data_IF_069917047200
#
_entry.id   IF_069917047200
#
_cell.length_a   1.000
_cell.length_b   1.000
_cell.length_c   1.000
_cell.angle_alpha   90.00
_cell.angle_beta   90.00
_cell.angle_gamma   90.00
#
_symmetry.space_group_name_H-M   'P 1'
#
loop_
_entity.id
_entity.type
_entity.pdbx_description
1 polymer ?
#
# COMPACT_ATOMS: atom_id res chain seq x y z
N UNK A 1 2.46 -19.50 11.17
CA UNK A 1 2.22 -18.34 10.85
C UNK A 1 1.33 -17.79 10.54
N UNK A 2 0.33 -17.83 9.75
CA UNK A 2 -0.93 -17.54 9.97
C UNK A 2 -2.66 -17.70 10.97
N UNK A 3 -2.29 -18.68 10.88
CA UNK A 3 -2.88 -19.92 11.84
C UNK A 3 -2.39 -19.54 13.50
N UNK A 4 -1.38 -18.78 13.74
CA UNK A 4 -0.70 -18.80 14.79
C UNK A 4 -1.40 -17.12 15.16
N UNK A 5 -1.63 -16.49 14.46
CA UNK A 5 -2.74 -14.77 15.22
C UNK A 5 -1.87 -13.96 15.16
N UNK A 6 -0.21 -13.90 14.88
CA UNK A 6 0.62 -12.85 14.91
C UNK A 6 1.28 -12.57 13.42
N UNK A 7 0.32 -13.29 12.43
CA UNK A 7 1.04 -12.66 11.20
C UNK A 7 -0.54 -12.91 10.56
N UNK A 8 -0.57 -11.82 9.53
CA UNK A 8 -1.89 -11.79 8.47
C UNK A 8 -1.25 -12.02 7.17
N UNK A 9 -1.99 -12.70 5.97
CA UNK A 9 -2.48 -12.87 4.96
C UNK A 9 -2.42 -11.84 4.33
N UNK A 10 -2.49 -11.22 3.14
CA UNK A 10 -2.78 -10.17 2.21
C UNK A 10 -2.82 -10.52 0.82
N UNK A 11 -3.13 -9.84 -0.32
CA UNK A 11 -3.28 -10.19 -1.40
C UNK A 11 -2.46 -9.11 -2.24
N UNK A 12 -1.38 -9.51 -3.15
CA UNK A 12 -0.52 -8.46 -3.54
C UNK A 12 -0.33 -9.13 -5.15
N UNK A 13 -1.22 -9.55 -5.52
CA UNK A 13 -2.19 -9.78 -7.31
C UNK A 13 -1.27 -11.07 -7.66
N UNK A 14 -1.43 -11.72 -8.98
CA UNK A 14 -1.26 -13.15 -9.26
C UNK A 14 0.40 -12.91 -9.97
N UNK A 15 0.85 -11.61 -10.67
CA UNK A 15 2.20 -11.75 -11.06
C UNK A 15 2.62 -10.45 -10.76
N UNK A 16 2.62 -9.75 -9.78
CA UNK A 16 2.95 -8.19 -9.23
C UNK A 16 3.10 -7.25 -10.72
N UNK A 17 1.81 -7.69 -11.43
CA UNK A 17 1.59 -6.40 -12.37
C UNK A 17 0.67 -5.00 -11.84
N UNK A 18 1.47 -3.74 -12.51
CA UNK A 18 1.09 -2.63 -12.33
C UNK A 18 -0.48 -2.39 -12.92
N UNK A 19 -1.27 -2.25 -11.88
CA UNK A 19 -2.55 -2.21 -12.01
C UNK A 19 -2.97 -1.26 -13.00
N UNK A 20 -2.36 0.34 -12.55
CA UNK A 20 -2.58 0.82 -13.82
C UNK A 20 -2.71 0.91 -15.24
N UNK A 21 -1.77 0.05 -15.34
CA UNK A 21 -1.25 -0.16 -16.83
C UNK A 21 -2.22 -1.46 -17.16
N UNK A 22 -2.98 -2.03 -16.47
CA UNK A 22 -3.72 -3.43 -16.67
C UNK A 22 -4.98 -3.38 -17.91
N UNK A 23 -5.32 -3.90 -18.58
CA UNK A 23 -6.84 -3.53 -19.35
C UNK A 23 -7.78 -4.30 -18.32
N UNK A 24 -9.74 -4.07 -18.43
CA UNK A 24 -9.95 -5.08 -17.42
C UNK A 24 -10.01 -6.26 -17.45
N UNK A 25 -9.52 -7.17 -18.74
CA UNK A 25 -9.58 -8.46 -18.32
C UNK A 25 -8.52 -9.29 -17.49
N UNK A 26 -7.29 -8.23 -17.52
CA UNK A 26 -5.84 -8.66 -17.05
C UNK A 26 -6.11 -8.18 -15.68
N UNK A 27 -6.63 -7.18 -14.72
CA UNK A 27 -7.07 -6.83 -13.64
C UNK A 27 -8.18 -7.64 -12.93
N UNK A 28 -8.96 -7.91 -13.76
CA UNK A 28 -9.85 -9.00 -12.70
C UNK A 28 -9.05 -10.13 -12.48
N UNK A 29 -8.27 -10.85 -13.46
CA UNK A 29 -7.30 -11.42 -13.64
C UNK A 29 -6.14 -11.79 -12.49
N UNK A 30 -5.36 -10.66 -12.25
CA UNK A 30 -4.67 -10.42 -11.42
C UNK A 30 -5.36 -10.12 -9.77
N UNK A 31 -6.26 -9.81 -9.36
CA UNK A 31 -7.30 -9.65 -8.40
C UNK A 31 -8.14 -10.66 -7.60
N UNK A 32 -9.29 -10.77 -8.67
CA UNK A 32 -10.10 -12.04 -8.38
C UNK A 32 -9.06 -13.69 -7.86
N UNK A 33 -8.13 -13.56 -9.07
CA UNK A 33 -7.47 -15.41 -9.21
C UNK A 33 -6.79 -15.53 -8.00
N UNK A 34 -5.97 -13.94 -7.54
CA UNK A 34 -5.62 -14.47 -6.52
C UNK A 34 -5.52 -14.44 -5.07
N UNK A 35 -6.47 -14.06 -5.26
CA UNK A 35 -7.61 -13.48 -4.11
C UNK A 35 -7.85 -15.15 -3.61
N UNK A 36 -8.78 -15.54 -4.63
CA UNK A 36 -8.98 -17.33 -4.45
C UNK A 36 -7.92 -17.86 -4.01
N UNK A 37 -6.93 -18.00 -4.70
CA UNK A 37 -5.66 -19.28 -4.32
C UNK A 37 -5.10 -18.12 -2.85
N UNK A 38 -5.22 -17.84 -2.58
CA UNK A 38 -4.99 -17.51 -1.22
C UNK A 38 -5.76 -18.03 -0.52
N UNK A 39 -7.13 -17.51 -0.18
CA UNK A 39 -8.35 -17.72 0.23
C UNK A 39 -8.27 -19.44 0.43
N UNK A 40 -8.00 -20.05 -0.63
CA UNK A 40 -8.15 -21.56 -0.58
C UNK A 40 -6.91 -22.24 0.17
N UNK A 41 -5.61 -21.90 -0.04
CA UNK A 41 -4.61 -22.12 0.97
C UNK A 41 -5.02 -21.99 2.49
N UNK A 42 -5.73 -20.59 2.96
CA UNK A 42 -5.78 -20.35 4.30
C UNK A 42 -6.94 -20.72 5.11
N UNK A 43 -7.75 -21.13 4.15
CA UNK A 43 -9.15 -21.47 4.49
C UNK A 43 -10.27 -20.74 5.26
N UNK A 44 -9.46 -19.29 4.92
CA UNK A 44 -10.64 -18.29 5.33
C UNK A 44 -10.45 -17.10 4.37
N UNK A 45 -11.04 -15.93 4.37
CA UNK A 45 -11.01 -15.07 3.53
C UNK A 45 -10.00 -13.62 3.85
N UNK A 46 -9.54 -13.45 2.87
CA UNK A 46 -8.38 -12.08 3.20
C UNK A 46 -8.97 -10.74 2.47
N UNK A 47 -9.12 -10.20 3.53
CA UNK A 47 -9.29 -8.99 3.18
C UNK A 47 -8.61 -7.60 3.05
N UNK A 48 -7.51 -7.70 3.17
CA UNK A 48 -6.19 -6.74 2.54
C UNK A 48 -5.61 -7.25 1.17
N UNK A 49 -5.45 -6.40 0.47
CA UNK A 49 -5.08 -6.13 -0.85
C UNK A 49 -4.20 -4.81 -0.80
N UNK A 50 -2.86 -5.36 -1.36
CA UNK A 50 -1.58 -4.33 -1.75
C UNK A 50 -1.24 -4.20 -3.11
N UNK A 51 -1.07 -3.00 -3.60
CA UNK A 51 -0.76 -2.59 -4.66
C UNK A 51 0.85 -2.86 -5.52
N UNK A 52 1.18 -3.65 -6.17
CA UNK A 52 2.44 -3.93 -6.60
C UNK A 52 2.90 -2.19 -6.75
N UNK A 53 4.02 -2.00 -6.29
CA UNK A 53 4.87 -1.06 -6.21
C UNK A 53 4.41 -0.11 -5.10
N UNK A 54 3.24 0.34 -5.73
CA UNK A 54 1.95 0.90 -4.70
C UNK A 54 2.63 2.50 -4.97
N UNK A 55 3.82 3.12 -5.72
CA UNK A 55 3.32 4.56 -5.89
C UNK A 55 2.55 5.01 -6.32
N UNK A 56 2.36 6.00 -6.67
CA UNK A 56 1.21 7.32 -7.08
C UNK A 56 1.24 6.84 -8.22
N UNK A 57 0.33 7.14 -9.53
CA UNK A 57 0.37 6.38 -10.74
C UNK A 57 0.52 4.58 -10.93
N UNK A 58 0.71 3.78 -10.23
CA UNK A 58 0.97 2.52 -9.90
C UNK A 58 -0.62 1.55 -9.93
N UNK A 59 -1.74 2.65 -9.66
CA UNK A 59 -3.32 2.39 -9.67
C UNK A 59 -3.66 3.66 -9.87
N UNK A 60 -5.12 3.43 -10.04
CA UNK A 60 -5.83 3.88 -10.63
C UNK A 60 -7.29 3.82 -10.09
N UNK A 61 -8.54 4.40 -10.45
CA UNK A 61 -9.88 4.18 -10.32
C UNK A 61 -10.52 2.74 -10.61
N UNK A 62 -10.00 2.30 -12.04
CA UNK A 62 -10.36 1.09 -12.41
C UNK A 62 -10.16 0.00 -11.34
N UNK A 63 -8.86 0.09 -11.02
CA UNK A 63 -8.10 -1.12 -10.13
C UNK A 63 -9.02 -0.99 -8.78
N UNK A 64 -9.01 0.61 -7.77
CA UNK A 64 -10.33 0.96 -7.20
C UNK A 64 -11.20 -0.01 -6.90
N UNK A 65 -11.97 0.21 -7.84
CA UNK A 65 -13.20 -0.61 -8.03
C UNK A 65 -13.39 -1.86 -8.12
N UNK A 66 -11.97 -2.68 -8.79
CA UNK A 66 -11.92 -4.57 -8.87
C UNK A 66 -11.84 -4.81 -7.37
N UNK A 67 -10.64 -3.86 -7.13
CA UNK A 67 -10.54 -4.31 -5.63
C UNK A 67 -11.77 -4.03 -4.65
N UNK A 68 -12.24 -3.32 -4.61
CA UNK A 68 -13.60 -3.59 -3.90
C UNK A 68 -14.95 -3.83 -4.65
N UNK A 69 -14.63 -4.58 -5.96
CA UNK A 69 -15.78 -5.32 -6.16
C UNK A 69 -15.59 -6.72 -6.00
N UNK A 70 -14.15 -7.13 -5.87
CA UNK A 70 -13.80 -8.83 -5.56
C UNK A 70 -13.82 -8.56 -3.87
N UNK A 71 -14.80 -7.69 -2.67
CA UNK A 71 -14.37 -7.86 -1.73
C UNK A 71 -13.58 -7.43 -0.48
N UNK A 72 -12.62 -6.98 -0.68
CA UNK A 72 -11.30 -6.53 -0.09
C UNK A 72 -11.69 -5.11 0.71
N UNK A 73 -11.94 -4.83 2.16
CA UNK A 73 -11.96 -4.33 2.69
C UNK A 73 -10.67 -3.20 2.87
N UNK A 74 -9.75 -3.38 2.77
CA UNK A 74 -8.88 -1.96 2.57
C UNK A 74 -7.64 -2.22 1.57
N UNK A 75 -6.98 -0.97 1.05
CA UNK A 75 -5.81 -1.64 0.15
C UNK A 75 -4.51 -0.79 0.36
N UNK A 76 -3.12 -1.14 0.63
CA UNK A 76 -2.28 -0.60 1.17
C UNK A 76 -1.69 -0.04 0.13
N UNK A 77 -0.77 1.13 -0.26
CA UNK A 77 0.31 1.95 -1.15
C UNK A 77 1.55 1.47 -0.46
N UNK A 78 2.56 2.62 -0.92
CA UNK A 78 3.82 2.80 -0.55
C UNK A 78 3.41 4.76 -0.25
N UNK A 79 2.76 5.28 -0.78
CA UNK A 79 3.00 6.67 -0.64
C UNK A 79 2.82 6.83 0.74
N UNK A 80 4.14 7.72 1.26
CA UNK A 80 4.35 7.88 2.65
C UNK A 80 3.04 8.87 3.13
N UNK A 81 2.91 8.67 4.12
CA UNK A 81 1.85 9.25 5.32
C UNK A 81 1.30 8.48 6.52
N UNK A 82 0.45 8.98 7.22
CA UNK A 82 0.15 8.68 8.70
C UNK A 82 -2.02 8.55 7.72
N UNK A 83 -1.84 7.47 8.53
CA UNK A 83 -3.61 6.92 8.41
C UNK A 83 -4.32 7.44 9.80
N UNK A 84 -5.57 8.10 9.19
CA UNK A 84 -6.23 8.46 10.75
C UNK A 84 -8.04 7.77 10.59
N UNK A 85 -9.30 8.24 10.89
CA UNK A 85 -10.14 7.59 11.14
C UNK A 85 -11.04 8.26 9.17
N UNK A 86 -10.10 8.98 8.89
CA UNK A 86 -11.01 9.71 7.47
C UNK A 86 -10.04 9.50 6.44
N UNK A 87 -8.71 8.40 6.81
CA UNK A 87 -8.14 7.95 5.33
C UNK A 87 -8.93 6.90 4.24
N UNK A 88 -8.87 7.29 3.05
CA UNK A 88 -9.29 6.20 2.18
C UNK A 88 -8.57 4.86 2.40
N UNK A 89 -9.50 3.86 2.53
CA UNK A 89 -9.06 2.46 3.56
C UNK A 89 -8.56 2.32 1.54
N UNK A 90 -9.13 2.42 0.56
CA UNK A 90 -8.72 1.57 -1.01
C UNK A 90 -6.94 2.15 -1.16
N UNK A 91 -6.42 3.10 -0.41
CA UNK A 91 -5.34 4.08 -0.22
C UNK A 91 -4.29 4.30 1.00
N UNK A 92 -4.69 3.33 1.80
CA UNK A 92 -3.88 3.23 3.22
C UNK A 92 -2.61 3.97 2.85
N UNK A 93 -1.47 4.37 3.39
CA UNK A 93 -0.51 5.12 3.02
C UNK A 93 0.33 4.16 4.33
N UNK A 94 1.56 4.54 3.68
CA UNK A 94 2.63 3.46 4.10
C UNK A 94 4.26 4.29 3.91
N UNK A 95 4.73 3.99 5.13
CA UNK A 95 6.19 4.27 4.97
C UNK A 95 7.33 3.52 4.87
N UNK A 96 8.39 3.49 4.27
CA UNK A 96 9.00 2.34 4.16
C UNK A 96 9.53 2.35 5.45
N UNK A 97 10.37 0.90 5.34
CA UNK A 97 11.32 0.35 6.81
C UNK A 97 12.54 2.01 6.87
N UNK A 98 12.32 2.14 7.89
CA UNK A 98 13.61 3.82 8.36
C UNK A 98 14.67 2.25 8.53
N UNK A 99 15.96 3.61 7.93
CA UNK A 99 17.15 2.71 8.63
C UNK A 99 17.60 2.96 9.70
N UNK A 100 17.13 3.43 10.73
CA UNK A 100 16.95 3.50 12.61
C UNK A 100 16.23 3.83 12.97
N UNK A 101 16.62 3.98 14.53
CA UNK A 101 15.42 4.48 15.25
C UNK A 101 14.58 5.71 15.63
N UNK A 102 16.11 6.66 14.96
CA UNK A 102 15.96 7.88 15.34
C UNK A 102 14.83 8.14 14.33
N UNK A 103 14.79 7.85 13.26
CA UNK A 103 14.31 8.07 11.50
C UNK A 103 13.01 6.81 11.84
N UNK A 104 12.75 5.98 12.50
CA UNK A 104 11.68 5.68 13.18
C UNK A 104 10.57 6.14 14.14
N UNK A 105 11.48 6.83 15.33
CA UNK A 105 10.25 7.75 16.10
C UNK A 105 10.03 8.86 15.76
N UNK A 106 10.87 9.65 14.72
CA UNK A 106 10.38 10.74 14.41
C UNK A 106 9.18 10.80 13.35
N UNK A 107 9.09 10.08 12.17
CA UNK A 107 8.32 8.88 11.36
C UNK A 107 7.04 8.55 12.72
N UNK A 108 6.76 7.75 13.58
CA UNK A 108 5.83 7.41 14.12
C UNK A 108 5.42 9.27 15.07
N UNK A 109 6.02 9.58 15.30
CA UNK A 109 5.79 11.06 16.39
C UNK A 109 4.74 12.06 14.97
N UNK A 110 4.93 11.63 14.02
CA UNK A 110 4.17 12.59 12.65
C UNK A 110 5.29 13.85 12.23
N UNK A 111 6.59 13.99 12.58
CA UNK A 111 7.51 15.03 12.97
C UNK A 111 7.93 14.91 11.14
N UNK A 112 7.85 13.60 10.81
CA UNK A 112 8.44 13.57 9.31
C UNK A 112 8.32 14.42 8.11
N UNK A 113 6.98 15.11 7.93
CA UNK A 113 6.91 15.88 7.15
C UNK A 113 7.67 17.44 7.26
N UNK A 114 7.86 17.83 8.47
CA UNK A 114 8.59 18.86 9.04
C UNK A 114 10.06 19.05 8.52
N UNK A 115 10.65 17.97 8.85
CA UNK A 115 12.03 17.51 8.53
C UNK A 115 12.20 17.83 6.83
N UNK A 116 11.26 17.24 6.25
CA UNK A 116 11.45 17.97 4.35
C UNK A 116 11.52 19.51 4.69
N UNK A 117 11.00 19.95 5.30
CA UNK A 117 10.68 22.08 5.50
C UNK A 117 11.83 22.53 5.43
N UNK A 118 12.96 21.17 6.74
CA UNK A 118 14.07 21.97 7.39
C UNK A 118 15.29 21.83 6.10
N UNK A 119 15.56 20.51 5.22
CA UNK A 119 16.07 20.08 4.42
C UNK A 119 16.25 21.10 2.81
N UNK A 120 15.20 21.47 2.99
CA UNK A 120 14.78 22.40 1.58
C UNK A 120 15.35 23.59 1.67
N UNK A 121 15.66 24.13 2.45
CA UNK A 121 15.84 25.56 2.82
C UNK A 121 17.46 25.83 2.52
N UNK A 122 17.97 25.19 3.32
CA UNK A 122 19.35 24.46 3.21
C UNK A 122 19.89 24.80 1.59
N UNK A 123 19.16 23.76 0.47
CA UNK A 123 19.38 23.65 -1.00
C UNK A 123 19.09 25.55 -1.83
N UNK A 124 18.84 25.88 -1.04
CA UNK A 124 18.66 27.30 -1.37
C UNK A 124 19.68 28.36 -0.92
N UNK A 125 20.65 27.92 -0.50
CA UNK A 125 21.62 28.50 0.36
C UNK A 125 23.56 28.65 0.07
N UNK A 126 23.30 27.64 -1.33
CA UNK A 126 24.25 27.08 -1.85
C UNK A 126 24.67 27.51 -3.09
N UNK A 127 23.52 27.86 -3.78
CA UNK A 127 23.40 27.94 -5.44
C UNK A 127 24.04 29.43 -5.92
N UNK A 128 25.36 29.69 -5.89
CA UNK A 128 25.65 30.52 -6.65
C UNK A 128 26.74 29.54 -7.49
#
# INVERSE_FOLDING_TARGET
>A
MDREGLVSIGVHTKTHAILSRCGQKHLKEEVCRSKQVIEEKLGHQSDLFCYPNGAAGDFNESSEAQIMQAGFSSALTTVPGHNNRQSDLMKLKRYSAPLDISEFAITLAGLRPLLSFIRHPAAKLLGN
#
